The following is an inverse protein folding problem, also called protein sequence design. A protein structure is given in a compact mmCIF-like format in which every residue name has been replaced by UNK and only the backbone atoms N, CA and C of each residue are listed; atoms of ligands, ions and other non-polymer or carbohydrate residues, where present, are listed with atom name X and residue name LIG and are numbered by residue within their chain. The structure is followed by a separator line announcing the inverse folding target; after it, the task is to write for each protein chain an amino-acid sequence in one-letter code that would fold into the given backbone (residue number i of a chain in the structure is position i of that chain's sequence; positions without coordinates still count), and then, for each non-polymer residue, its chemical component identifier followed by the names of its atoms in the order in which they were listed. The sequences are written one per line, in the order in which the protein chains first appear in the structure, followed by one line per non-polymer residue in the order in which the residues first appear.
data_IF_251509981767
#
_entry.id   IF_251509981767
#
_cell.length_a   1.000
_cell.length_b   1.000
_cell.length_c   1.000
_cell.angle_alpha   90.00
_cell.angle_beta   90.00
_cell.angle_gamma   90.00
#
_symmetry.space_group_name_H-M   'P 1'
#
loop_
_entity.id
_entity.type
_entity.pdbx_description
1 polymer ?
#
# COMPACT_ATOMS: atom_id res chain seq x y z
N UNK A 1 28.94 14.49 51.01
CA UNK A 1 29.10 15.39 50.03
C UNK A 1 28.64 14.47 49.24
N UNK A 2 28.06 14.06 48.18
CA UNK A 2 27.64 13.36 46.90
C UNK A 2 26.63 13.36 46.23
N UNK A 3 27.26 14.19 45.51
CA UNK A 3 25.66 14.56 44.34
C UNK A 3 25.13 13.12 43.67
N UNK A 4 24.15 12.81 43.04
CA UNK A 4 22.78 12.15 42.28
C UNK A 4 22.43 13.26 41.37
N UNK A 5 22.97 13.56 40.47
CA UNK A 5 22.36 14.06 39.22
C UNK A 5 22.08 12.72 38.24
N UNK A 6 20.62 12.64 38.31
CA UNK A 6 19.38 12.03 37.14
C UNK A 6 20.04 12.25 36.07
N UNK A 7 20.58 10.99 34.93
CA UNK A 7 20.44 11.31 33.65
C UNK A 7 18.83 11.25 32.67
N UNK A 8 18.17 12.01 32.79
CA UNK A 8 17.15 11.92 32.22
C UNK A 8 16.61 12.94 31.05
N UNK A 9 18.15 13.22 30.50
CA UNK A 9 17.74 14.15 29.08
C UNK A 9 17.84 13.24 27.52
N UNK A 10 17.10 12.15 27.36
CA UNK A 10 17.46 11.22 26.46
C UNK A 10 16.16 11.26 25.46
N UNK A 11 14.57 11.50 25.98
CA UNK A 11 13.33 11.46 25.26
C UNK A 11 13.28 12.86 24.65
N UNK A 12 13.35 14.05 25.08
CA UNK A 12 12.85 15.18 24.52
C UNK A 12 13.69 15.80 23.34
N UNK A 13 14.86 15.11 22.78
CA UNK A 13 15.65 15.67 21.70
C UNK A 13 14.87 14.86 20.54
N UNK A 14 14.25 13.45 20.73
CA UNK A 14 13.83 12.71 19.55
C UNK A 14 12.27 13.29 19.33
N UNK A 15 11.97 13.91 19.84
CA UNK A 15 10.07 14.31 19.48
C UNK A 15 10.27 15.68 18.65
N UNK A 16 11.42 16.59 18.72
CA UNK A 16 11.27 17.30 17.57
C UNK A 16 11.51 16.88 16.76
N UNK A 17 12.30 15.51 16.05
CA UNK A 17 12.48 15.28 15.00
C UNK A 17 11.55 14.90 14.24
N UNK A 18 10.63 14.18 14.73
CA UNK A 18 9.17 13.81 14.29
C UNK A 18 8.03 14.67 14.19
N UNK A 19 7.95 16.18 14.32
CA UNK A 19 6.80 16.78 14.74
C UNK A 19 6.85 17.26 12.67
N UNK A 20 7.94 16.58 12.19
CA UNK A 20 8.15 17.79 11.04
C UNK A 20 8.18 16.33 9.87
N UNK A 21 7.25 15.41 10.38
CA UNK A 21 7.30 14.13 9.43
C UNK A 21 6.05 13.93 8.84
N UNK A 22 5.92 14.13 7.58
CA UNK A 22 4.38 14.39 6.79
C UNK A 22 4.16 13.07 6.30
N UNK A 23 3.42 12.62 7.03
CA UNK A 23 2.92 10.62 7.26
C UNK A 23 1.20 10.45 6.28
N UNK A 24 1.49 9.48 5.53
CA UNK A 24 0.03 9.27 5.08
C UNK A 24 -1.11 8.62 6.43
N UNK A 25 -2.07 9.45 6.71
CA UNK A 25 -3.06 8.63 7.57
C UNK A 25 -3.83 7.29 7.40
N UNK A 26 -3.58 7.35 5.86
CA UNK A 26 -3.97 5.60 5.33
C UNK A 26 -2.97 4.69 5.59
N UNK A 27 -1.70 5.07 6.09
CA UNK A 27 -1.08 3.46 5.89
C UNK A 27 -0.15 3.80 7.15
N UNK A 28 0.17 5.19 7.69
CA UNK A 28 0.95 5.54 8.86
C UNK A 28 2.78 5.70 8.13
N UNK A 29 2.92 5.57 6.88
CA UNK A 29 4.24 5.75 6.37
C UNK A 29 4.52 6.90 6.18
N UNK A 30 5.88 7.19 6.07
CA UNK A 30 6.47 8.58 5.85
C UNK A 30 6.15 9.24 4.41
N UNK A 31 5.68 10.32 4.40
CA UNK A 31 6.04 11.28 2.73
C UNK A 31 7.22 11.37 2.72
N UNK A 32 8.15 11.03 1.95
CA UNK A 32 9.02 11.23 2.10
C UNK A 32 9.61 11.89 0.06
N UNK A 33 10.55 13.30 0.70
CA UNK A 33 11.08 13.94 -0.42
C UNK A 33 11.38 13.21 -1.70
N UNK A 34 11.42 13.73 -2.88
CA UNK A 34 12.16 13.19 -4.29
C UNK A 34 13.13 14.21 -4.35
N UNK A 35 13.71 14.18 -5.59
CA UNK A 35 14.48 14.88 -6.38
C UNK A 35 13.85 15.17 -7.94
N UNK A 36 14.07 16.12 -8.46
CA UNK A 36 13.60 16.46 -9.77
C UNK A 36 14.03 15.40 -10.67
N UNK A 37 15.56 14.66 -10.56
CA UNK A 37 16.05 13.92 -11.60
C UNK A 37 15.31 12.60 -11.47
N UNK A 38 14.84 12.31 -10.02
CA UNK A 38 14.25 10.77 -10.10
C UNK A 38 12.68 10.78 -10.42
N UNK A 39 12.17 12.16 -11.08
CA UNK A 39 11.01 11.92 -11.45
C UNK A 39 11.23 11.97 -12.88
N UNK A 40 11.98 13.08 -13.33
CA UNK A 40 12.22 13.16 -15.16
C UNK A 40 12.59 11.74 -15.37
N UNK A 41 13.51 10.76 -14.38
CA UNK A 41 14.00 9.96 -15.19
C UNK A 41 12.71 8.68 -15.72
N UNK A 42 12.06 9.16 -14.60
CA UNK A 42 10.50 7.47 -15.26
C UNK A 42 10.16 7.68 -16.06
N UNK A 43 9.92 9.19 -17.29
CA UNK A 43 9.10 9.53 -18.20
C UNK A 43 9.59 10.27 -18.96
N UNK A 44 9.80 9.86 -20.59
CA UNK A 44 10.45 11.05 -21.36
C UNK A 44 9.91 12.18 -21.98
N UNK A 45 8.43 11.97 -21.96
CA UNK A 45 7.60 13.15 -22.13
C UNK A 45 8.03 14.12 -21.29
N UNK A 46 7.45 13.72 -19.92
CA UNK A 46 8.09 15.00 -18.41
C UNK A 46 9.38 15.56 -19.25
N UNK A 47 10.07 14.98 -19.13
CA UNK A 47 11.74 15.14 -19.02
C UNK A 47 11.52 16.22 -20.58
N UNK A 48 11.38 15.75 -21.41
CA UNK A 48 10.91 16.77 -22.87
C UNK A 48 10.20 18.16 -21.98
N UNK A 49 9.05 18.03 -21.38
CA UNK A 49 8.54 18.93 -20.72
C UNK A 49 8.96 19.90 -20.12
N UNK A 50 9.82 19.28 -19.18
CA UNK A 50 10.79 20.18 -18.37
C UNK A 50 11.86 21.18 -18.51
N UNK A 51 12.63 20.68 -19.91
CA UNK A 51 13.41 21.45 -20.84
C UNK A 51 12.67 22.87 -20.85
N UNK A 52 11.82 23.39 -21.25
CA UNK A 52 10.88 24.77 -21.26
C UNK A 52 10.37 25.02 -19.91
N UNK A 53 9.47 24.17 -19.19
CA UNK A 53 8.66 24.78 -18.39
C UNK A 53 10.04 24.07 -16.79
N UNK A 54 9.50 25.52 -15.55
CA UNK A 54 10.13 25.19 -14.24
C UNK A 54 9.48 24.49 -13.71
N UNK A 55 7.66 24.27 -13.91
CA UNK A 55 6.97 23.13 -13.19
C UNK A 55 6.16 22.08 -14.59
N UNK A 56 5.52 21.27 -14.13
CA UNK A 56 4.32 20.06 -14.79
C UNK A 56 3.60 20.10 -13.91
N UNK A 57 2.32 19.88 -14.79
CA UNK A 57 1.11 19.21 -14.04
C UNK A 57 0.56 18.67 -14.84
N UNK A 58 -0.33 17.57 -14.42
CA UNK A 58 -1.18 16.68 -14.86
C UNK A 58 -2.91 16.60 -14.28
N UNK A 59 -3.15 15.48 -14.52
CA UNK A 59 -4.84 15.37 -14.04
C UNK A 59 -4.77 14.33 -12.62
N UNK A 60 -5.13 14.62 -11.75
CA UNK A 60 -5.30 13.96 -10.84
C UNK A 60 -5.63 12.16 -10.77
N UNK A 61 -6.43 12.25 -11.81
CA UNK A 61 -6.89 10.81 -12.31
C UNK A 61 -5.55 10.10 -12.80
N UNK A 62 -4.96 10.73 -13.76
CA UNK A 62 -3.50 10.04 -14.53
C UNK A 62 -2.60 9.59 -13.51
N UNK A 63 -1.96 10.62 -12.94
CA UNK A 63 -1.13 10.37 -11.64
C UNK A 63 -1.59 9.19 -11.15
N UNK A 64 -2.82 9.13 -10.24
CA UNK A 64 -3.18 7.75 -9.61
C UNK A 64 -3.72 6.58 -10.18
N UNK A 65 -3.38 6.38 -11.24
CA UNK A 65 -3.44 5.57 -11.65
C UNK A 65 -2.36 5.08 -12.55
N UNK A 66 -0.91 5.89 -12.64
CA UNK A 66 0.30 5.44 -13.19
C UNK A 66 0.79 4.12 -12.46
N UNK A 67 1.49 3.94 -12.97
CA UNK A 67 2.61 2.98 -12.47
C UNK A 67 4.22 3.34 -13.00
N UNK A 68 4.69 3.55 -12.04
CA UNK A 68 6.44 4.16 -11.74
C UNK A 68 7.37 2.82 -11.93
N UNK A 69 7.38 2.56 -13.61
CA UNK A 69 8.70 1.41 -13.90
C UNK A 69 9.97 1.58 -13.60
N UNK A 70 10.14 2.56 -13.66
CA UNK A 70 11.88 3.12 -13.67
C UNK A 70 12.11 3.08 -11.82
N UNK A 71 11.14 3.63 -11.22
CA UNK A 71 11.37 4.04 -9.56
C UNK A 71 10.65 4.21 -9.05
N UNK A 72 10.49 2.79 -8.92
CA UNK A 72 8.89 2.40 -8.04
C UNK A 72 8.90 3.47 -7.04
N UNK A 73 9.23 3.68 -5.80
CA UNK A 73 9.36 4.68 -4.65
C UNK A 73 8.55 5.72 -5.51
N UNK A 74 8.37 6.47 -6.22
CA UNK A 74 7.75 7.39 -6.74
C UNK A 74 6.38 7.08 -6.06
N UNK A 75 5.73 6.24 -6.34
CA UNK A 75 4.36 6.40 -5.67
C UNK A 75 4.43 6.86 -3.91
N UNK A 76 5.43 6.93 -2.58
CA UNK A 76 4.93 7.30 -1.76
C UNK A 76 5.70 8.78 -1.76
N UNK A 77 6.03 9.53 -2.89
CA UNK A 77 6.05 10.73 -2.62
C UNK A 77 4.95 11.80 -2.90
N UNK A 78 4.28 11.51 -3.87
CA UNK A 78 2.67 12.02 -4.20
C UNK A 78 2.04 11.56 -3.32
N UNK A 79 0.63 12.64 -2.62
CA UNK A 79 0.40 12.73 -1.62
C UNK A 79 -0.48 13.90 -2.16
N UNK A 80 -2.11 13.46 -1.90
CA UNK A 80 -3.23 14.99 -1.34
C UNK A 80 -2.98 14.84 0.02
N UNK A 81 -4.06 15.89 0.15
CA UNK A 81 -4.48 16.23 1.53
C UNK A 81 -5.76 16.52 1.92
N UNK A 82 -6.45 15.99 2.72
CA UNK A 82 -7.56 16.47 3.40
C UNK A 82 -7.64 17.53 4.06
N UNK A 83 -8.35 18.87 3.71
CA UNK A 83 -8.11 20.17 4.86
C UNK A 83 -9.28 20.74 5.60
N UNK A 84 -9.09 20.85 6.76
CA UNK A 84 -9.79 20.60 7.64
C UNK A 84 -9.43 22.35 8.02
N UNK A 85 -10.99 23.39 7.92
CA UNK A 85 -10.27 24.58 8.80
C UNK A 85 -11.89 25.11 8.91
N UNK A 86 -11.99 26.61 9.30
CA UNK A 86 -13.11 27.15 9.71
C UNK A 86 -14.10 27.41 8.33
N UNK A 87 -13.03 27.54 7.31
CA UNK A 87 -14.24 28.23 5.93
C UNK A 87 -14.58 26.95 5.06
N UNK A 88 -14.39 25.28 5.46
CA UNK A 88 -14.81 24.77 4.71
C UNK A 88 -13.44 23.28 4.83
N UNK A 89 -14.49 21.95 4.82
CA UNK A 89 -13.82 20.67 4.44
C UNK A 89 -13.72 20.15 3.03
N UNK A 90 -11.96 20.46 2.79
CA UNK A 90 -12.09 20.29 1.14
C UNK A 90 -10.81 18.83 1.23
N UNK A 91 -10.82 18.62 0.13
CA UNK A 91 -9.32 17.86 -0.78
C UNK A 91 -8.84 18.24 -1.86
N UNK A 92 -7.74 18.54 -1.05
CA UNK A 92 -6.14 18.77 -2.02
C UNK A 92 -6.02 18.30 -3.30
N UNK A 93 -5.28 18.62 -4.20
CA UNK A 93 -4.91 18.36 -5.45
C UNK A 93 -3.35 17.07 -5.08
N UNK A 94 -2.57 16.94 -5.55
CA UNK A 94 -1.83 15.87 -5.43
C UNK A 94 -0.68 16.89 -5.72
N UNK A 95 0.78 16.16 -5.07
CA UNK A 95 1.62 16.76 -5.08
C UNK A 95 2.71 15.79 -4.71
N UNK A 96 4.26 15.92 -4.94
CA UNK A 96 5.35 15.40 -4.34
C UNK A 96 5.36 16.57 -3.36
N UNK A 97 5.97 15.58 -1.98
CA UNK A 97 6.77 16.28 -1.28
C UNK A 97 8.25 16.11 -2.09
N UNK A 98 8.33 17.81 -2.00
CA UNK A 98 9.78 18.18 -3.07
C UNK A 98 10.69 18.71 -1.65
N UNK A 99 12.05 18.37 -1.26
CA UNK A 99 12.89 19.06 -0.39
C UNK A 99 13.35 20.64 -0.71
N UNK A 100 12.43 21.48 0.22
CA UNK A 100 12.64 22.88 -0.03
C UNK A 100 12.90 23.06 1.08
N UNK A 101 14.16 24.27 1.47
CA UNK A 101 15.06 24.86 2.06
C UNK A 101 14.15 25.84 3.05
N UNK A 102 14.24 25.83 4.47
CA UNK A 102 14.02 26.79 5.09
C UNK A 102 12.47 26.85 6.16
N UNK A 103 12.34 26.53 5.36
CA UNK A 103 10.32 26.46 5.94
C UNK A 103 9.14 25.43 5.63
N UNK A 104 9.37 24.73 7.01
CA UNK A 104 8.07 23.71 7.46
C UNK A 104 7.01 23.40 7.11
N UNK A 105 6.48 24.56 5.75
CA UNK A 105 4.97 24.85 5.75
C UNK A 105 4.91 23.73 4.70
N UNK A 106 3.68 22.85 5.15
CA UNK A 106 3.59 21.83 3.76
C UNK A 106 2.57 22.75 2.82
N UNK A 107 3.09 21.99 1.46
CA UNK A 107 1.42 22.83 0.33
C UNK A 107 1.07 22.45 -0.62
N UNK A 108 -0.06 22.38 -1.06
CA UNK A 108 -0.73 21.52 -1.60
C UNK A 108 -1.69 22.25 -3.21
N UNK A 109 -2.19 21.40 -4.55
CA UNK A 109 -2.73 22.37 -4.91
C UNK A 109 -4.42 22.27 -4.12
N UNK A 110 -4.74 23.23 -4.53
CA UNK A 110 -6.62 23.55 -4.45
C UNK A 110 -7.64 22.63 -5.13
N UNK A 111 -7.12 22.43 -6.10
CA UNK A 111 -8.29 21.78 -6.77
C UNK A 111 -7.76 20.54 -7.17
N UNK A 112 -8.47 19.34 -6.73
CA UNK A 112 -8.86 18.17 -6.35
C UNK A 112 -8.30 17.32 -8.02
N UNK A 113 -9.00 17.99 -8.47
CA UNK A 113 -8.64 17.11 -10.22
C UNK A 113 -7.19 17.39 -10.60
N UNK A 114 -6.26 18.54 -10.22
CA UNK A 114 -4.65 18.40 -10.49
C UNK A 114 -3.95 17.62 -9.72
N UNK A 115 -2.70 17.43 -10.59
CA UNK A 115 -1.71 17.29 -10.29
C UNK A 115 -0.36 17.42 -10.55
N UNK A 116 0.26 18.15 -9.26
CA UNK A 116 1.69 18.60 -9.56
C UNK A 116 2.75 17.31 -9.95
N UNK A 117 3.46 17.66 -10.83
CA UNK A 117 4.17 16.41 -11.81
C UNK A 117 5.79 16.71 -10.94
N UNK A 118 6.24 18.15 -10.57
CA UNK A 118 7.32 18.80 -9.88
C UNK A 118 7.08 20.41 -10.18
N UNK A 119 8.12 21.32 -9.87
CA UNK A 119 8.26 22.54 -9.88
C UNK A 119 8.18 23.04 -8.28
N UNK A 120 8.28 24.57 -8.59
CA UNK A 120 8.00 25.52 -6.96
C UNK A 120 6.55 25.37 -6.54
N UNK A 121 6.98 25.08 -5.43
CA UNK A 121 5.50 25.82 -4.48
C UNK A 121 5.46 27.07 -4.01
N UNK A 122 5.00 27.84 -5.16
CA UNK A 122 4.56 29.62 -4.94
C UNK A 122 3.02 29.55 -3.99
N UNK A 123 3.44 30.71 -3.15
CA UNK A 123 1.95 31.00 -2.42
C UNK A 123 0.94 31.62 -3.62
N UNK A 124 -0.65 31.30 -3.04
CA UNK A 124 -1.35 32.49 -3.52
C UNK A 124 -1.87 32.00 -5.05
N UNK A 125 -0.67 30.81 -5.79
CA UNK A 125 -1.18 30.17 -7.31
C UNK A 125 -1.71 29.23 -7.24
N UNK A 126 -2.93 29.00 -6.34
CA UNK A 126 -3.79 28.09 -6.20
C UNK A 126 -3.27 26.95 -5.27
N UNK A 127 -2.15 27.27 -4.71
CA UNK A 127 -1.77 26.44 -3.75
C UNK A 127 -2.25 26.76 -2.35
N UNK A 128 -2.29 26.24 -1.24
CA UNK A 128 -2.67 26.36 0.18
C UNK A 128 -1.69 25.71 1.31
N UNK A 129 -1.65 26.41 1.86
CA UNK A 129 -0.48 26.10 3.07
C UNK A 129 -1.28 25.28 4.04
N UNK A 130 -0.36 24.55 4.63
CA UNK A 130 -1.14 23.59 5.65
C UNK A 130 -0.33 22.61 6.91
N UNK A 131 -0.81 22.88 8.06
CA UNK A 131 0.26 22.06 8.95
C UNK A 131 -0.62 21.01 8.72
N UNK A 132 0.10 19.73 9.03
CA UNK A 132 -0.08 18.31 9.23
C UNK A 132 -0.65 17.79 10.23
N UNK A 133 -2.10 17.30 10.54
CA UNK A 133 -2.38 17.41 12.05
C UNK A 133 -1.47 16.39 12.69
N UNK A 134 -1.64 16.84 14.48
CA UNK A 134 -0.23 16.22 14.93
C UNK A 134 -0.84 15.12 15.54
N UNK A 135 -1.11 14.33 14.88
CA UNK A 135 -1.66 12.86 15.23
C UNK A 135 -0.92 12.04 16.30
N UNK A 136 0.56 12.38 16.77
CA UNK A 136 1.56 11.64 17.90
C UNK A 136 1.88 12.67 18.93
N UNK A 137 1.57 14.08 18.65
CA UNK A 137 2.30 14.98 20.06
C UNK A 137 1.06 15.79 20.68
N UNK A 138 0.80 15.71 22.02
CA UNK A 138 0.16 15.95 22.73
C UNK A 138 0.46 17.59 23.46
N UNK A 139 1.00 18.55 22.21
CA UNK A 139 1.71 19.40 22.10
C UNK A 139 0.41 20.85 21.70
N UNK A 140 -0.09 21.64 22.43
CA UNK A 140 -0.89 23.08 22.72
C UNK A 140 -1.88 22.66 21.50
N UNK A 141 -3.35 23.02 22.05
CA UNK A 141 -4.30 22.80 20.97
C UNK A 141 -4.02 23.51 19.98
N UNK A 142 -4.68 23.13 18.87
CA UNK A 142 -4.34 23.81 17.39
C UNK A 142 -4.68 25.26 17.35
N UNK A 143 -3.90 25.88 16.60
CA UNK A 143 -4.00 27.49 16.65
C UNK A 143 -5.04 27.74 15.93
N UNK A 144 -5.90 28.42 16.42
CA UNK A 144 -7.47 28.72 15.79
C UNK A 144 -7.37 29.21 14.60
N UNK A 145 -6.25 29.53 13.83
CA UNK A 145 -5.97 30.02 12.14
C UNK A 145 -4.95 28.98 11.80
N UNK A 146 -5.40 28.34 11.99
CA UNK A 146 -4.18 26.92 10.90
C UNK A 146 -5.09 26.14 9.92
N UNK A 147 -4.68 25.66 9.01
CA UNK A 147 -5.11 25.47 8.35
C UNK A 147 -4.56 23.59 8.59
N UNK A 148 -5.71 22.54 9.25
CA UNK A 148 -5.08 21.37 9.41
C UNK A 148 -4.92 20.40 8.07
N UNK A 149 -4.26 19.76 7.59
CA UNK A 149 -4.27 18.40 6.93
C UNK A 149 -3.75 16.98 7.50
N UNK A 150 -4.36 16.32 6.66
CA UNK A 150 -4.37 15.02 7.07
C UNK A 150 -4.07 14.17 5.50
N UNK A 151 -2.66 13.90 5.54
CA UNK A 151 -1.95 13.75 3.88
C UNK A 151 -2.32 12.00 4.15
N UNK A 152 -2.28 12.09 2.69
CA UNK A 152 -2.75 10.71 2.26
C UNK A 152 -2.15 10.22 0.58
N UNK A 153 -0.93 9.15 0.53
CA UNK A 153 -0.62 8.77 -0.93
C UNK A 153 -1.48 8.80 -1.69
N UNK A 154 -1.39 9.38 -3.23
CA UNK A 154 -2.10 9.23 -4.14
C UNK A 154 -3.06 7.78 -4.15
N UNK A 155 -1.64 6.89 -3.99
CA UNK A 155 -2.23 5.10 -4.45
C UNK A 155 -3.01 4.80 -2.63
N UNK A 156 -2.98 4.97 -1.80
CA UNK A 156 -3.54 4.90 -0.45
C UNK A 156 -4.67 5.46 -0.67
N UNK A 157 -5.10 6.46 -1.68
CA UNK A 157 -6.12 7.06 -1.32
C UNK A 157 -7.25 6.20 -2.02
N UNK A 158 -6.91 5.91 -3.30
CA UNK A 158 -7.65 4.74 -4.57
C UNK A 158 -7.60 3.12 -3.20
N UNK A 159 -7.11 2.89 -2.41
CA UNK A 159 -7.31 2.01 -1.69
C UNK A 159 -8.82 2.62 -0.63
N UNK A 160 -8.38 3.29 -0.38
CA UNK A 160 -9.70 4.02 1.14
C UNK A 160 -10.54 4.05 0.30
N UNK A 161 -11.02 4.32 -0.73
CA UNK A 161 -12.24 3.65 -1.76
C UNK A 161 -13.11 2.78 -1.96
N UNK A 162 -12.04 1.72 -1.70
CA UNK A 162 -12.10 0.39 -1.66
C UNK A 162 -12.95 -0.59 -0.56
N UNK A 163 -12.26 0.19 1.26
CA UNK A 163 -12.40 -0.11 2.42
C UNK A 163 -13.68 0.56 2.85
N UNK A 164 -13.89 2.50 2.36
CA UNK A 164 -15.13 2.65 2.78
C UNK A 164 -15.31 3.38 1.96
N UNK A 165 -14.80 3.71 0.46
CA UNK A 165 -15.62 4.82 -0.59
C UNK A 165 -15.43 6.25 -0.21
N UNK A 166 -15.08 6.78 -1.31
CA UNK A 166 -14.83 8.01 -2.00
C UNK A 166 -16.10 9.17 -1.26
N UNK A 167 -17.27 8.55 -1.94
CA UNK A 167 -18.04 9.58 -2.09
C UNK A 167 -18.93 9.60 -0.38
N UNK A 168 -18.74 8.92 0.99
CA UNK A 168 -18.69 9.01 2.19
C UNK A 168 -18.18 9.17 2.29
N UNK A 169 -16.66 9.28 2.41
CA UNK A 169 -15.39 10.03 3.12
C UNK A 169 -15.33 11.65 2.67
N UNK A 170 -15.39 11.85 1.38
CA UNK A 170 -16.00 13.55 0.57
C UNK A 170 -16.76 14.04 1.87
N UNK A 171 -17.82 13.04 2.08
CA UNK A 171 -19.20 13.77 2.29
C UNK A 171 -18.89 14.27 4.19
N UNK A 172 -18.16 13.49 4.81
CA UNK A 172 -17.44 13.57 6.22
C UNK A 172 -15.93 13.74 6.23
N UNK A 173 -15.15 14.43 5.52
CA UNK A 173 -13.89 14.76 5.51
C UNK A 173 -13.14 14.90 7.12
N UNK A 174 -14.08 15.52 7.60
CA UNK A 174 -13.70 16.42 9.43
C UNK A 174 -13.58 14.72 10.10
N UNK A 175 -14.47 14.15 9.61
CA UNK A 175 -15.20 12.52 10.99
C UNK A 175 -14.47 12.18 10.28
N UNK A 176 -13.71 11.75 9.00
CA UNK A 176 -12.51 11.08 8.49
C UNK A 176 -11.63 10.74 9.35
N UNK A 177 -11.09 12.60 9.12
CA UNK A 177 -9.71 13.23 9.95
C UNK A 177 -9.63 12.51 11.14
N UNK A 178 -10.40 13.16 12.30
CA UNK A 178 -10.86 12.62 13.54
C UNK A 178 -10.88 11.43 14.10
N UNK A 179 -11.33 10.26 12.97
CA UNK A 179 -11.18 8.89 13.44
C UNK A 179 -10.02 8.24 12.72
N UNK A 180 -9.19 8.81 11.99
CA UNK A 180 -7.57 8.57 12.00
C UNK A 180 -6.84 8.90 13.22
N UNK A 181 -6.99 9.79 13.42
CA UNK A 181 -6.42 9.86 14.94
C UNK A 181 -7.02 9.36 15.59
N UNK A 182 -7.96 9.09 15.83
CA UNK A 182 -8.35 8.15 17.16
C UNK A 182 -7.64 6.67 17.29
N UNK A 183 -7.96 6.30 15.55
CA UNK A 183 -7.29 5.12 15.34
C UNK A 183 -5.49 5.32 15.48
N UNK A 184 -4.70 6.20 15.18
CA UNK A 184 -3.18 6.30 14.82
C UNK A 184 -2.89 6.89 16.97
N UNK A 185 -3.45 7.06 17.50
CA UNK A 185 -3.80 7.16 18.49
C UNK A 185 -3.24 6.07 19.01
N UNK A 186 -4.13 5.04 19.44
CA UNK A 186 -3.88 3.73 19.72
C UNK A 186 -2.89 2.73 18.88
N UNK A 187 -2.60 3.21 18.09
CA UNK A 187 -1.28 2.18 17.52
C UNK A 187 -0.17 3.01 17.00
N UNK A 188 0.08 3.66 17.58
CA UNK A 188 1.67 4.69 17.86
C UNK A 188 2.94 4.08 17.29
N UNK A 189 2.88 2.45 17.79
CA UNK A 189 4.48 1.99 17.50
C UNK A 189 4.56 1.81 15.76
N UNK A 190 3.47 2.00 14.55
CA UNK A 190 3.04 1.90 13.90
C UNK A 190 2.87 3.06 13.25
N UNK A 191 3.34 4.22 13.85
CA UNK A 191 3.25 5.06 12.92
C UNK A 191 4.23 5.97 12.82
N UNK A 192 4.01 6.58 11.40
CA UNK A 192 5.65 6.79 10.72
C UNK A 192 7.32 6.21 10.64
N UNK A 193 6.54 5.20 10.36
CA UNK A 193 7.20 3.94 9.76
C UNK A 193 7.94 4.55 8.28
N UNK A 194 9.53 4.43 8.18
CA UNK A 194 9.93 4.31 6.77
C UNK A 194 9.68 3.47 5.78
N UNK A 195 9.96 3.85 4.66
CA UNK A 195 9.82 2.81 3.00
C UNK A 195 10.64 1.26 3.25
N UNK A 196 11.80 2.05 4.37
CA UNK A 196 13.17 0.59 4.43
C UNK A 196 12.60 -0.04 5.87
N UNK A 197 12.89 -0.99 5.38
CA UNK A 197 13.29 -2.05 7.17
C UNK A 197 14.14 -3.06 5.89
N UNK A 198 15.04 -3.53 7.62
CA UNK A 198 15.78 -4.87 7.87
C UNK A 198 14.85 -6.07 7.24
N UNK A 199 15.63 -7.26 6.74
CA UNK A 199 15.29 -8.25 6.77
C UNK A 199 14.99 -8.69 8.11
N UNK A 200 15.84 -8.64 8.96
CA UNK A 200 15.53 -9.47 10.16
C UNK A 200 14.63 -8.53 11.20
N UNK A 201 14.21 -7.04 10.37
CA UNK A 201 12.76 -6.38 11.17
C UNK A 201 11.22 -6.66 10.98
N UNK A 202 10.88 -7.73 11.62
CA UNK A 202 9.97 -8.55 11.12
C UNK A 202 9.26 -9.22 10.09
N UNK A 203 8.59 -10.21 10.35
CA UNK A 203 7.82 -10.51 9.60
C UNK A 203 7.81 -10.49 7.73
N UNK A 204 9.02 -10.24 7.01
CA UNK A 204 9.23 -10.85 5.93
C UNK A 204 8.50 -11.71 5.02
N UNK A 205 7.43 -12.03 4.37
CA UNK A 205 6.24 -13.21 4.04
C UNK A 205 7.70 -13.82 3.08
N UNK A 206 7.71 -15.18 4.43
CA UNK A 206 8.97 -15.91 3.74
C UNK A 206 9.42 -16.81 4.96
N UNK A 207 10.36 -17.72 4.76
CA UNK A 207 10.47 -18.38 5.66
C UNK A 207 11.87 -18.05 6.53
N UNK A 208 11.95 -17.82 7.43
CA UNK A 208 12.91 -17.51 8.71
C UNK A 208 14.57 -17.87 7.93
N UNK A 209 15.04 -17.74 7.37
CA UNK A 209 16.09 -18.21 7.20
C UNK A 209 17.11 -18.28 7.56
N UNK A 210 17.59 -19.59 8.65
CA UNK A 210 18.34 -19.61 9.85
C UNK A 210 19.46 -18.96 9.20
N UNK A 211 20.04 -17.51 9.54
CA UNK A 211 20.97 -17.25 8.69
C UNK A 211 21.90 -16.86 9.95
N UNK A 212 23.23 -17.60 9.38
CA UNK A 212 24.65 -17.41 10.16
C UNK A 212 24.72 -16.08 9.74
N UNK A 213 25.59 -15.49 10.52
CA UNK A 213 26.23 -14.32 10.86
C UNK A 213 27.01 -13.62 9.88
N UNK A 214 26.87 -14.40 8.75
CA UNK A 214 28.05 -13.85 7.26
C UNK A 214 26.95 -13.29 6.17
N UNK A 215 25.81 -13.72 6.20
CA UNK A 215 25.17 -12.45 5.41
C UNK A 215 24.65 -11.38 5.18
N UNK A 216 25.50 -10.71 4.12
CA UNK A 216 25.00 -8.96 3.62
C UNK A 216 23.31 -9.17 4.37
N UNK A 217 23.45 -7.19 4.33
CA UNK A 217 22.50 -6.81 4.75
C UNK A 217 21.74 -6.73 3.73
N UNK A 218 20.19 -7.12 3.77
CA UNK A 218 18.95 -6.83 2.89
C UNK A 218 18.54 -5.92 2.94
N UNK A 219 18.69 -4.84 2.52
CA UNK A 219 17.57 -3.59 2.80
C UNK A 219 15.98 -3.63 1.65
N UNK A 220 14.73 -3.62 2.03
CA UNK A 220 14.04 -3.91 1.21
C UNK A 220 13.50 -2.50 0.79
N UNK A 221 12.46 -2.26 -0.38
CA UNK A 221 12.27 -1.54 -0.65
C UNK A 221 10.75 -1.37 -1.41
N UNK A 222 9.91 -0.63 -0.06
CA UNK A 222 8.45 -1.27 -0.56
C UNK A 222 8.01 -0.13 -1.87
N UNK A 223 7.61 -1.62 -2.90
CA UNK A 223 6.82 -1.03 -3.64
C UNK A 223 5.22 -0.55 -3.95
N UNK A 224 4.65 0.25 -4.80
CA UNK A 224 3.37 0.56 -4.75
C UNK A 224 2.11 -0.47 -3.69
N UNK A 225 1.79 -0.11 -2.84
CA UNK A 225 0.13 -0.71 -2.77
C UNK A 225 -1.27 -0.97 -3.74
N UNK A 226 -0.82 -0.56 -4.30
CA UNK A 226 -2.39 -0.42 -5.19
C UNK A 226 -1.98 -1.14 -6.49
N UNK A 227 -0.68 -0.87 -7.36
CA UNK A 227 -0.33 -1.96 -8.21
C UNK A 227 0.86 -2.52 -7.97
N UNK A 228 0.37 -4.00 -8.36
CA UNK A 228 1.56 -5.21 -7.96
C UNK A 228 1.84 -5.73 -9.02
N UNK A 229 2.83 -5.45 -9.87
CA UNK A 229 3.50 -5.89 -11.11
C UNK A 229 3.36 -7.38 -11.25
N UNK A 230 3.64 -7.95 -10.29
CA UNK A 230 3.09 -9.49 -10.27
C UNK A 230 2.19 -10.09 -10.23
N UNK A 231 1.79 -10.08 -9.39
CA UNK A 231 -0.15 -9.89 -9.67
C UNK A 231 -0.61 -9.77 -10.89
N UNK A 232 -0.76 -8.63 -11.76
CA UNK A 232 -0.77 -7.90 -12.41
C UNK A 232 -0.77 -8.92 -13.82
N UNK A 233 0.68 -9.50 -14.07
CA UNK A 233 1.61 -10.58 -14.92
C UNK A 233 0.70 -11.87 -14.37
N UNK A 234 0.60 -12.39 -13.18
CA UNK A 234 -0.65 -13.60 -13.09
C UNK A 234 -1.77 -13.54 -13.07
N UNK A 235 -2.49 -12.41 -13.19
CA UNK A 235 -3.62 -12.18 -13.52
C UNK A 235 -3.80 -12.82 -15.21
N UNK A 236 -3.10 -11.70 -15.95
CA UNK A 236 -3.18 -11.54 -17.40
C UNK A 236 -2.48 -13.51 -18.00
N UNK A 237 -1.85 -14.20 -17.21
CA UNK A 237 -1.45 -15.36 -17.60
C UNK A 237 -2.79 -16.09 -17.42
N UNK A 238 -3.37 -16.03 -16.34
CA UNK A 238 -4.68 -16.69 -15.64
C UNK A 238 -5.80 -16.77 -16.05
N UNK A 239 -6.12 -15.70 -17.26
CA UNK A 239 -7.00 -15.26 -17.93
C UNK A 239 -6.59 -15.46 -19.57
N UNK A 240 -5.53 -15.70 -20.02
CA UNK A 240 -5.25 -16.48 -21.31
C UNK A 240 -6.04 -17.57 -22.04
N UNK A 241 -6.37 -17.49 -22.94
CA UNK A 241 -7.00 -19.03 -23.33
C UNK A 241 -6.75 -20.11 -22.97
N UNK A 242 -7.66 -20.31 -22.35
CA UNK A 242 -6.71 -22.13 -21.07
C UNK A 242 -6.78 -23.48 -22.42
N UNK A 243 -5.66 -23.43 -23.60
CA UNK A 243 -5.99 -24.74 -24.45
C UNK A 243 -5.98 -25.56 -23.87
N UNK A 244 -7.38 -26.29 -24.08
CA UNK A 244 -7.71 -27.77 -23.82
C UNK A 244 -6.18 -28.59 -24.30
N UNK A 245 -5.30 -28.79 -23.49
CA UNK A 245 -4.42 -29.87 -23.90
C UNK A 245 -5.33 -31.47 -23.67
N UNK A 246 -5.67 -31.63 -24.83
CA UNK A 246 -6.47 -33.34 -24.84
C UNK A 246 -5.04 -34.41 -24.71
N UNK A 247 -5.19 -34.99 -23.59
CA UNK A 247 -4.19 -36.26 -23.60
C UNK A 247 -4.71 -37.38 -23.00
N UNK A 248 -4.38 -38.10 -23.69
CA UNK A 248 -5.34 -40.06 -23.63
C UNK A 248 -4.73 -40.39 -22.37
N UNK A 249 -5.28 -41.15 -21.62
CA UNK A 249 -5.48 -42.61 -21.02
C UNK A 249 -6.25 -42.81 -19.45
N UNK A 250 -7.48 -43.83 -19.90
CA UNK A 250 -7.95 -43.98 -18.63
C UNK A 250 -7.73 -45.05 -17.84
N UNK A 251 -7.09 -44.45 -16.12
CA UNK A 251 -6.45 -45.16 -15.12
C UNK A 251 -7.35 -44.68 -13.92
N UNK A 252 -7.94 -46.02 -13.07
CA UNK A 252 -8.59 -45.41 -11.79
C UNK A 252 -8.76 -44.73 -11.13
N UNK A 253 -7.02 -44.32 -11.07
CA UNK A 253 -6.74 -43.15 -10.24
C UNK A 253 -6.69 -41.44 -10.96
N UNK A 254 -7.50 -41.38 -12.08
CA UNK A 254 -7.48 -40.76 -12.75
C UNK A 254 -9.02 -39.79 -12.26
N UNK A 255 -10.19 -41.26 -11.99
CA UNK A 255 -11.36 -41.25 -11.82
C UNK A 255 -11.18 -41.42 -10.40
N UNK A 256 -10.57 -40.81 -9.47
CA UNK A 256 -10.71 -40.49 -7.64
C UNK A 256 -11.76 -39.69 -7.27
N UNK A 257 -12.42 -39.66 -6.62
CA UNK A 257 -13.84 -38.92 -5.99
C UNK A 257 -13.73 -37.53 -5.93
N UNK A 258 -13.86 -36.71 -5.87
CA UNK A 258 -13.67 -35.04 -6.28
C UNK A 258 -13.39 -34.81 -4.02
N UNK A 259 -14.16 -35.32 -3.27
CA UNK A 259 -13.75 -35.21 -1.93
C UNK A 259 -12.52 -35.83 -1.67
N UNK A 260 -11.96 -36.56 -1.95
CA UNK A 260 -10.43 -37.22 -1.40
C UNK A 260 -9.69 -37.30 -2.65
N UNK A 261 -9.63 -36.30 -3.77
CA UNK A 261 -8.38 -35.52 -4.74
C UNK A 261 -8.32 -34.24 -3.82
N UNK A 262 -9.68 -33.61 -3.39
CA UNK A 262 -9.21 -32.38 -2.71
C UNK A 262 -8.75 -32.81 -1.03
N UNK A 263 -8.87 -33.94 -0.37
CA UNK A 263 -8.38 -34.43 0.55
C UNK A 263 -6.63 -34.27 0.72
N UNK A 264 -6.47 -35.03 -0.82
CA UNK A 264 -4.86 -35.49 -0.96
C UNK A 264 -3.96 -34.00 -1.00
N UNK A 265 -5.13 -33.66 -1.53
CA UNK A 265 -4.24 -31.65 -1.60
C UNK A 265 -4.21 -30.84 -0.34
N UNK A 266 -5.02 -31.21 0.03
CA UNK A 266 -5.27 -30.93 1.68
C UNK A 266 -4.10 -31.09 2.18
N UNK A 267 -4.02 -32.01 2.50
CA UNK A 267 -2.74 -32.78 3.03
C UNK A 267 -1.59 -32.82 3.02
N UNK A 268 -0.74 -32.29 1.42
CA UNK A 268 0.44 -32.24 1.18
C UNK A 268 0.52 -30.57 1.30
N UNK A 269 -0.96 -29.49 1.59
CA UNK A 269 -0.70 -28.56 2.29
C UNK A 269 -0.85 -28.58 3.76
N UNK A 270 -0.98 -29.40 4.44
CA UNK A 270 -0.97 -29.33 5.95
C UNK A 270 -0.15 -30.02 6.51
N UNK A 271 0.32 -30.99 6.02
CA UNK A 271 1.80 -31.64 6.51
C UNK A 271 3.14 -31.49 6.42
N UNK A 272 2.89 -30.14 4.93
CA UNK A 272 4.13 -29.36 4.56
C UNK A 272 4.55 -27.80 5.22
N UNK A 273 5.53 -27.30 5.32
CA UNK A 273 5.79 -25.70 5.82
C UNK A 273 5.54 -25.41 4.34
N UNK A 274 5.49 -23.98 4.06
CA UNK A 274 5.29 -23.08 2.80
C UNK A 274 6.35 -23.40 1.90
N UNK A 275 6.56 -24.16 0.91
CA UNK A 275 8.02 -24.09 0.26
C UNK A 275 7.66 -24.59 -1.62
N UNK A 276 8.77 -24.23 -2.37
CA UNK A 276 8.89 -24.30 -3.78
C UNK A 276 8.38 -25.77 -4.10
N UNK A 277 9.06 -26.73 -3.07
CA UNK A 277 8.65 -28.47 -3.11
C UNK A 277 7.30 -28.37 -3.07
N UNK A 278 6.77 -28.11 -2.36
CA UNK A 278 5.25 -28.19 -1.86
C UNK A 278 4.41 -27.82 -3.32
N UNK A 279 4.78 -26.61 -3.59
CA UNK A 279 3.62 -26.01 -4.55
C UNK A 279 4.12 -26.95 -5.85
N UNK A 280 5.36 -27.45 -6.25
CA UNK A 280 6.03 -28.41 -7.55
C UNK A 280 5.03 -29.73 -7.02
N UNK A 281 4.99 -30.70 -6.07
CA UNK A 281 4.01 -31.87 -5.91
C UNK A 281 3.08 -31.28 -6.19
N UNK A 282 2.22 -30.27 -5.85
CA UNK A 282 0.64 -30.13 -6.05
C UNK A 282 0.96 -30.02 -7.45
N UNK A 283 1.19 -29.11 -8.19
CA UNK A 283 1.18 -29.17 -9.76
C UNK A 283 1.33 -30.70 -10.28
N UNK A 284 1.92 -30.81 -10.29
CA UNK A 284 2.82 -32.41 -10.39
C UNK A 284 1.41 -33.40 -10.53
N UNK A 285 0.99 -33.21 -9.18
CA UNK A 285 0.16 -33.83 -8.73
C UNK A 285 -1.02 -34.19 -9.53
N UNK A 286 -1.79 -32.94 -10.04
CA UNK A 286 -2.75 -32.10 -10.56
C UNK A 286 -2.75 -32.82 -12.08
N UNK A 287 -1.18 -32.56 -12.77
CA UNK A 287 -0.95 -32.73 -14.04
C UNK A 287 -1.49 -33.99 -14.28
N UNK A 288 -0.86 -34.58 -13.38
CA UNK A 288 -0.35 -36.52 -14.10
C UNK A 288 -1.35 -36.99 -13.34
N UNK A 289 -2.64 -36.75 -12.58
CA UNK A 289 -4.03 -37.27 -12.54
C UNK A 289 -4.85 -36.49 -13.22
N UNK A 290 -4.54 -35.40 -14.23
CA UNK A 290 -5.31 -34.56 -14.44
C UNK A 290 -6.60 -34.04 -13.69
N UNK A 291 -6.32 -33.85 -12.39
CA UNK A 291 -7.46 -33.35 -11.79
C UNK A 291 -7.76 -32.00 -12.01
N UNK A 292 -9.13 -31.42 -12.26
CA UNK A 292 -9.98 -30.34 -12.20
C UNK A 292 -10.68 -30.62 -10.28
N UNK A 293 -9.95 -29.67 -10.34
CA UNK A 293 -10.64 -28.99 -8.63
C UNK A 293 -11.59 -27.81 -8.63
N UNK A 294 -12.70 -28.26 -8.22
CA UNK A 294 -13.63 -26.59 -8.16
C UNK A 294 -12.87 -25.57 -7.90
N UNK A 295 -13.73 -24.49 -8.62
CA UNK A 295 -12.98 -22.67 -8.74
C UNK A 295 -13.37 -22.48 -7.51
N UNK A 296 -14.32 -23.13 -6.50
CA UNK A 296 -14.75 -22.61 -5.19
C UNK A 296 -13.68 -23.46 -4.07
N UNK A 297 -12.91 -24.09 -4.32
CA UNK A 297 -11.76 -24.60 -3.65
C UNK A 297 -10.43 -23.64 -3.59
N UNK A 298 -10.05 -23.32 -4.66
CA UNK A 298 -9.06 -22.55 -5.44
C UNK A 298 -9.78 -20.90 -4.40
N UNK A 299 -10.50 -20.36 -4.73
CA UNK A 299 -10.95 -19.09 -4.37
C UNK A 299 -10.86 -19.13 -3.05
N UNK A 300 -11.25 -20.04 -2.02
CA UNK A 300 -11.24 -19.88 -0.16
C UNK A 300 -9.98 -20.03 -0.12
N UNK A 301 -8.91 -20.66 -0.98
CA UNK A 301 -7.13 -20.53 -0.32
C UNK A 301 -6.99 -19.33 -0.24
N UNK A 302 -7.12 -18.47 -1.49
CA UNK A 302 -7.03 -17.05 -1.68
C UNK A 302 -7.23 -15.96 -0.58
N UNK A 303 -6.41 -15.25 0.04
CA UNK A 303 -6.78 -13.99 0.71
C UNK A 303 -7.35 -12.79 -0.29
N UNK A 304 -8.87 -12.79 -0.39
CA UNK A 304 -8.93 -11.92 -1.32
C UNK A 304 -9.12 -10.11 -0.94
N UNK A 305 -9.50 -10.15 0.43
CA UNK A 305 -9.04 -9.02 0.75
C UNK A 305 -7.38 -8.38 0.72
N UNK A 306 -6.58 -9.60 0.63
CA UNK A 306 -5.23 -9.03 0.33
C UNK A 306 -5.17 -8.27 -0.99
N UNK A 307 -5.91 -9.83 -1.80
CA UNK A 307 -5.41 -9.38 -3.49
C UNK A 307 -7.04 -9.13 -4.03
N UNK A 308 -7.63 -7.82 -3.72
CA UNK A 308 -8.69 -7.25 -4.11
C UNK A 308 -8.64 -7.55 -5.99
N UNK A 309 -7.51 -8.01 -6.23
CA UNK A 309 -8.07 -7.95 -8.26
C UNK A 309 -9.01 -9.35 -7.94
N UNK A 310 -8.77 -10.39 -7.03
CA UNK A 310 -9.45 -11.29 -7.38
C UNK A 310 -11.21 -11.53 -7.40
N UNK A 311 -11.48 -10.11 -6.60
CA UNK A 311 -12.84 -9.56 -6.37
C UNK A 311 -13.47 -8.75 -7.43
N UNK A 312 -12.16 -8.39 -7.97
CA UNK A 312 -12.71 -7.22 -9.18
C UNK A 312 -12.82 -8.20 -10.42
N UNK A 313 -12.13 -9.17 -10.87
CA UNK A 313 -11.96 -10.24 -11.77
C UNK A 313 -13.43 -11.28 -11.74
N UNK A 314 -13.97 -11.52 -10.19
CA UNK A 314 -15.23 -12.34 -10.32
C UNK A 314 -16.27 -11.27 -10.07
N UNK A 315 -16.36 -10.04 -10.28
CA UNK A 315 -17.40 -8.98 -10.39
C UNK A 315 -17.52 -9.18 -11.86
N UNK A 316 -16.30 -8.78 -12.44
CA UNK A 316 -16.19 -8.38 -14.23
C UNK A 316 -16.84 -10.11 -14.94
N UNK A 317 -17.14 -10.83 -14.08
CA UNK A 317 -17.03 -12.49 -14.55
C UNK A 317 -15.80 -12.83 -15.27
N UNK A 318 -14.92 -12.23 -15.57
CA UNK A 318 -13.91 -12.95 -16.30
C UNK A 318 -13.00 -14.33 -16.00
N UNK A 319 -13.37 -15.14 -17.33
CA UNK A 319 -12.67 -16.34 -17.14
C UNK A 319 -11.66 -16.07 -16.81
N UNK A 320 -10.78 -17.10 -15.56
CA UNK A 320 -9.83 -17.28 -15.03
C UNK A 320 -9.66 -18.60 -15.11
N UNK A 321 -8.00 -19.09 -15.26
CA UNK A 321 -7.93 -20.54 -14.24
C UNK A 321 -7.32 -20.15 -13.01
N UNK A 322 -8.62 -20.68 -11.91
CA UNK A 322 -7.84 -20.37 -10.90
C UNK A 322 -7.04 -21.17 -10.11
N UNK A 323 -6.74 -22.41 -10.25
CA UNK A 323 -5.51 -22.92 -9.70
C UNK A 323 -4.18 -22.09 -10.24
N UNK A 324 -3.83 -21.97 -11.61
CA UNK A 324 -2.84 -21.21 -12.22
C UNK A 324 -2.58 -19.91 -11.30
N UNK A 325 -3.71 -19.58 -11.14
CA UNK A 325 -3.73 -18.28 -10.25
C UNK A 325 -3.35 -18.16 -8.97
N UNK A 326 -4.41 -18.94 -8.22
CA UNK A 326 -3.86 -19.08 -6.50
C UNK A 326 -2.36 -19.66 -6.26
N UNK A 327 -1.75 -20.68 -7.27
CA UNK A 327 -0.41 -21.84 -6.90
C UNK A 327 0.89 -20.47 -7.33
N UNK A 328 0.49 -19.87 -8.50
CA UNK A 328 1.25 -18.57 -8.85
C UNK A 328 1.43 -17.13 -7.63
N UNK A 329 0.24 -16.97 -7.25
CA UNK A 329 0.43 -16.19 -6.02
C UNK A 329 0.95 -16.49 -4.96
N UNK A 330 0.99 -17.99 -4.81
CA UNK A 330 1.81 -18.82 -3.60
C UNK A 330 3.60 -18.72 -3.88
N UNK A 331 3.76 -18.85 -5.30
CA UNK A 331 4.90 -18.81 -6.10
C UNK A 331 5.53 -17.23 -5.94
N UNK A 332 4.97 -16.37 -5.85
CA UNK A 332 5.33 -15.42 -5.67
C UNK A 332 5.66 -14.89 -4.31
N UNK A 333 5.36 -15.39 -3.26
CA UNK A 333 5.30 -15.16 -1.74
C UNK A 333 6.34 -15.91 -1.50
N UNK A 334 7.04 -17.12 -2.14
CA UNK A 334 8.16 -17.90 -1.75
C UNK A 334 9.63 -17.08 -1.84
N UNK A 335 9.23 -16.31 -3.11
CA UNK A 335 10.14 -15.48 -3.77
C UNK A 335 10.73 -14.40 -3.00
N UNK A 336 11.86 -14.43 -2.03
CA UNK A 336 12.62 -13.85 -1.38
C UNK A 336 12.51 -12.40 -1.22
N UNK A 337 11.90 -11.59 -0.41
CA UNK A 337 12.07 -10.06 -0.25
C UNK A 337 10.62 -9.83 -1.41
N UNK A 338 10.09 -10.63 -2.54
CA UNK A 338 9.04 -10.23 -2.97
C UNK A 338 7.88 -9.90 -2.37
N UNK A 339 7.64 -9.97 -1.11
CA UNK A 339 6.06 -9.52 -0.34
C UNK A 339 6.74 -8.10 0.09
N UNK A 340 7.91 -7.69 0.75
CA UNK A 340 8.41 -6.67 0.77
C UNK A 340 8.07 -5.48 0.00
N UNK A 341 9.25 -6.33 -1.31
CA UNK A 341 9.56 -4.98 -2.39
C UNK A 341 8.39 -5.03 -3.63
N UNK A 342 7.26 -6.08 -3.58
CA UNK A 342 5.96 -5.65 -4.80
C UNK A 342 5.02 -4.46 -4.46
N UNK A 343 4.98 -4.30 -3.08
CA UNK A 343 4.55 -3.24 -2.37
C UNK A 343 2.94 -4.14 -1.62
N UNK A 344 2.80 -5.58 -1.18
CA UNK A 344 2.34 -6.35 -1.04
C UNK A 344 1.94 -6.37 0.58
N UNK A 345 3.07 -5.86 1.39
CA UNK A 345 3.58 -5.58 2.39
C UNK A 345 2.84 -4.24 3.17
N UNK A 346 2.91 -2.90 2.12
CA UNK A 346 2.71 -2.19 2.32
C UNK A 346 0.99 -1.81 1.90
N UNK A 347 0.50 -2.50 1.18
CA UNK A 347 -1.29 -2.65 1.12
C UNK A 347 -1.44 -3.66 1.85
N UNK A 348 -0.99 -4.63 2.51
CA UNK A 348 -1.71 -4.92 3.54
C UNK A 348 -1.68 -3.82 5.04
N UNK A 349 -0.40 -3.47 5.23
CA UNK A 349 -0.59 -2.26 6.18
C UNK A 349 -1.53 -1.44 5.96
N UNK A 350 -1.83 -1.05 4.79
CA UNK A 350 -3.05 0.58 4.52
C UNK A 350 -4.40 -0.24 4.84
N UNK A 351 -4.57 -1.58 4.26
CA UNK A 351 -6.06 -1.86 3.92
C UNK A 351 -5.98 -2.28 5.68
N UNK A 352 -5.30 -2.86 6.45
CA UNK A 352 -5.54 -3.18 8.08
C UNK A 352 -5.81 -1.30 8.66
N UNK A 353 -5.10 -0.30 8.68
CA UNK A 353 -4.83 0.63 8.65
C UNK A 353 -6.26 1.20 8.58
N UNK A 354 -6.98 1.51 7.39
CA UNK A 354 -8.15 1.92 6.28
C UNK A 354 -9.20 0.86 7.00
N UNK A 355 -8.78 -0.32 7.83
CA UNK A 355 -9.91 -0.95 7.96
C UNK A 355 -10.30 -0.49 9.73
N UNK A 356 -9.60 0.06 10.71
CA UNK A 356 -9.44 0.16 11.56
C UNK A 356 -9.89 1.85 11.44
N UNK A 357 -9.53 3.08 10.67
CA UNK A 357 -9.85 4.02 10.75
C UNK A 357 -11.56 3.86 10.73
N UNK A 358 -12.11 2.77 9.52
CA UNK A 358 -13.30 2.81 8.77
C UNK A 358 -14.36 2.39 10.13
N UNK A 359 -14.06 1.92 11.25
CA UNK A 359 -14.78 1.43 12.56
C UNK A 359 -14.78 2.84 13.55
N UNK A 360 -13.89 4.00 13.41
CA UNK A 360 -14.19 4.89 13.82
C UNK A 360 -14.91 5.47 13.16
N UNK A 361 -14.60 6.13 11.87
CA UNK A 361 -15.42 6.91 11.00
C UNK A 361 -17.09 6.52 11.24
N UNK A 362 -17.29 5.09 11.10
CA UNK A 362 -18.78 4.83 10.69
C UNK A 362 -19.70 4.99 12.17
N UNK A 363 -18.55 5.01 13.02
CA UNK A 363 -19.41 5.28 14.95
C UNK A 363 -19.65 6.59 14.84
N UNK A 364 -18.63 7.91 13.73
CA UNK A 364 -18.84 8.98 13.98
C UNK A 364 -19.75 9.45 13.44
N UNK A 365 -20.14 9.14 12.37
CA UNK A 365 -21.01 9.72 11.43
C UNK A 365 -22.81 9.03 11.87
N UNK A 366 -23.01 7.95 12.20
CA UNK A 366 -24.15 7.09 12.64
C UNK A 366 -24.60 8.34 13.95
N UNK A 367 -23.53 8.60 14.97
CA UNK A 367 -23.72 9.40 16.27
C UNK A 367 -24.51 11.07 16.00
N UNK A 368 -24.41 11.53 14.25
CA UNK A 368 -24.42 12.72 13.94
C UNK A 368 -25.97 12.54 13.17
N UNK A 369 -26.49 11.23 12.85
CA UNK A 369 -27.71 11.25 12.22
C UNK A 369 -28.96 10.47 13.38
#
# INVERSE_FOLDING_TARGET
MGNSQSQSGGYLNYCDYLADILCCVACGIQITGCTRKDILNEREDWKRSARWRGHLFTTAAELEHMYFKKNPKLWSYYYRAILVDSEGDQLSGICPKIYHSKKHVNRVPTDPQRARIFGPVRKGSRNVDFRMARIVYDTEPDIPKERIGYPIHAHCWLLLDRVIGHEIVKKHLREFGRAADAYWWRNLGNWGTGLWHHEDEMLCYGTKSQTGWHKPVIYHVTGSPLRIPGIQKLITQATRECADVHLRGHSAIVDLPLDIAILIVDLIYGSRPRSMERLIDTRNLLEAFQWKLPETYWKTRCNYWLVFEMDDLIREKRAVNWSRFCLGLEELLLERGWYCNSGLRTRQRALTSLGGIKEHFLRMIEKQN
#
